data_IF_858184819001
#
_entry.id   IF_858184819001
#
_cell.length_a   1.000
_cell.length_b   1.000
_cell.length_c   1.000
_cell.angle_alpha   90.00
_cell.angle_beta   90.00
_cell.angle_gamma   90.00
#
_symmetry.space_group_name_H-M   'P 1'
#
loop_
_entity.id
_entity.type
_entity.pdbx_description
1 polymer ?
#
# COMPACT_ATOMS: atom_id res chain seq x y z
N UNK A 1 -13.46 -64.80 42.74
CA UNK A 1 -12.20 -64.27 42.84
C UNK A 1 -11.18 -63.12 42.47
N UNK A 2 -11.70 -61.67 42.20
CA UNK A 2 -10.51 -60.90 41.34
C UNK A 2 -9.24 -60.53 42.35
N UNK A 3 -8.14 -61.20 41.58
CA UNK A 3 -6.97 -60.24 41.60
C UNK A 3 -6.38 -58.96 40.96
N UNK A 4 -6.17 -57.89 41.74
CA UNK A 4 -6.09 -56.96 41.89
C UNK A 4 -4.58 -56.51 41.21
N UNK A 5 -4.31 -56.17 40.12
CA UNK A 5 -3.13 -55.73 39.47
C UNK A 5 -2.50 -54.33 40.46
N UNK A 6 -1.59 -54.03 40.96
CA UNK A 6 -1.38 -53.15 41.29
C UNK A 6 -0.36 -52.05 39.97
N UNK A 7 -0.56 -51.28 39.47
CA UNK A 7 -0.05 -50.50 38.99
C UNK A 7 1.34 -49.39 39.13
N UNK A 8 2.45 -49.60 39.67
CA UNK A 8 3.58 -48.83 40.25
C UNK A 8 3.76 -47.53 39.23
N UNK A 9 3.77 -45.98 39.68
CA UNK A 9 4.15 -44.84 39.22
C UNK A 9 5.19 -44.45 39.41
N UNK A 10 6.12 -44.37 38.40
CA UNK A 10 7.19 -44.10 37.82
C UNK A 10 7.46 -42.49 38.11
N UNK A 11 7.84 -42.02 39.25
CA UNK A 11 7.82 -40.58 39.56
C UNK A 11 9.53 -39.82 38.61
N UNK A 12 9.12 -39.36 37.68
CA UNK A 12 10.72 -39.02 36.94
C UNK A 12 10.83 -37.35 37.84
N UNK A 13 12.14 -36.89 37.97
CA UNK A 13 12.88 -36.10 38.47
C UNK A 13 12.46 -34.92 37.67
N UNK A 14 12.83 -33.69 37.75
CA UNK A 14 12.74 -32.21 36.79
C UNK A 14 14.24 -32.31 36.36
N UNK A 15 14.14 -32.43 35.11
CA UNK A 15 15.48 -32.10 34.62
C UNK A 15 16.47 -30.78 34.74
N UNK A 16 17.15 -30.47 35.69
CA UNK A 16 18.09 -29.40 35.27
C UNK A 16 18.02 -28.67 33.75
N UNK A 17 17.59 -27.81 33.76
CA UNK A 17 17.80 -26.54 32.25
C UNK A 17 19.20 -25.61 32.76
N UNK A 18 19.81 -26.18 32.44
CA UNK A 18 21.37 -25.11 32.36
C UNK A 18 20.72 -23.93 31.39
N UNK A 19 21.35 -22.91 32.16
CA UNK A 19 20.78 -21.63 30.94
C UNK A 19 21.83 -21.63 30.36
N UNK A 20 21.41 -21.64 29.24
CA UNK A 20 21.90 -20.79 28.01
C UNK A 20 22.10 -19.06 27.96
N UNK A 21 23.21 -18.76 28.67
CA UNK A 21 23.55 -17.41 28.84
C UNK A 21 23.71 -16.61 27.49
N UNK A 22 23.49 -16.50 26.22
CA UNK A 22 23.35 -15.92 25.24
C UNK A 22 23.53 -14.54 25.39
N UNK A 23 25.14 -14.02 25.16
CA UNK A 23 25.47 -12.94 24.75
C UNK A 23 25.15 -12.35 24.11
N UNK A 24 24.09 -11.07 24.15
CA UNK A 24 23.91 -10.01 23.03
C UNK A 24 24.74 -9.10 23.14
N UNK A 25 25.91 -9.60 22.23
CA UNK A 25 27.09 -8.37 22.04
C UNK A 25 26.34 -7.27 21.13
N UNK A 26 25.93 -5.93 22.26
CA UNK A 26 25.90 -4.82 21.85
C UNK A 26 26.51 -4.47 20.60
N UNK A 27 26.18 -4.21 19.30
CA UNK A 27 26.44 -3.56 18.36
C UNK A 27 26.05 -2.20 18.50
N UNK A 28 26.76 -1.56 18.91
CA UNK A 28 27.09 -0.11 18.52
C UNK A 28 26.84 0.92 17.07
N UNK A 29 25.70 0.59 16.85
CA UNK A 29 25.33 1.75 15.81
C UNK A 29 26.16 3.10 15.52
N UNK A 30 27.40 3.09 15.14
CA UNK A 30 27.80 4.17 15.08
C UNK A 30 26.88 5.41 13.81
N UNK A 31 26.19 5.82 14.34
CA UNK A 31 25.51 6.85 14.38
C UNK A 31 26.10 7.84 12.93
N UNK A 32 26.21 7.62 11.95
CA UNK A 32 26.78 8.77 10.61
C UNK A 32 26.12 9.56 10.81
N UNK A 33 26.15 10.79 11.36
CA UNK A 33 25.88 11.76 11.54
C UNK A 33 25.71 12.46 9.95
N UNK A 34 24.69 12.58 9.49
CA UNK A 34 24.41 12.58 8.07
C UNK A 34 24.26 14.96 7.82
N UNK A 35 25.26 14.83 7.40
CA UNK A 35 24.87 16.59 7.47
C UNK A 35 23.50 16.94 6.41
N UNK A 36 23.10 18.02 7.40
CA UNK A 36 21.88 18.46 6.70
C UNK A 36 22.68 19.20 5.07
N UNK A 37 22.88 18.42 4.44
CA UNK A 37 23.14 19.19 3.06
C UNK A 37 21.97 19.46 2.18
N UNK A 38 21.71 21.17 2.41
CA UNK A 38 20.48 22.05 1.66
C UNK A 38 20.60 20.84 0.27
N UNK A 39 19.31 20.21 0.53
CA UNK A 39 18.74 19.62 -0.72
C UNK A 39 17.88 21.04 -1.46
N UNK A 40 19.06 21.69 -2.14
CA UNK A 40 18.17 22.19 -3.17
C UNK A 40 17.57 21.66 -4.43
N UNK A 41 16.16 21.75 -4.33
CA UNK A 41 14.87 20.87 -5.23
C UNK A 41 15.30 20.97 -6.65
N UNK A 42 15.85 19.64 -6.65
CA UNK A 42 16.31 19.95 -7.71
C UNK A 42 14.91 19.83 -9.17
N UNK A 43 15.54 20.99 -9.90
CA UNK A 43 14.31 21.20 -11.05
C UNK A 43 14.37 19.84 -11.65
N UNK A 44 13.32 19.40 -11.72
CA UNK A 44 12.46 18.43 -12.64
C UNK A 44 12.73 19.09 -13.86
N UNK A 45 14.09 18.59 -14.76
CA UNK A 45 14.27 18.72 -15.69
C UNK A 45 12.94 17.70 -16.91
N UNK A 46 12.00 18.55 -17.14
CA UNK A 46 11.18 18.03 -17.89
C UNK A 46 12.16 17.54 -19.31
N UNK A 47 12.00 15.91 -19.55
CA UNK A 47 12.62 15.33 -20.33
C UNK A 47 11.75 15.18 -21.43
N UNK A 48 12.31 16.90 -22.26
CA UNK A 48 11.81 16.49 -23.95
C UNK A 48 10.56 17.76 -23.73
N UNK A 49 10.66 18.82 -24.95
CA UNK A 49 9.08 19.44 -25.14
C UNK A 49 8.59 18.57 -25.84
N UNK A 50 7.44 17.50 -24.56
CA UNK A 50 6.41 17.68 -25.19
C UNK A 50 5.84 18.06 -26.95
N UNK A 51 5.23 17.60 -27.66
CA UNK A 51 5.44 17.86 -29.33
C UNK A 51 3.96 18.68 -29.10
N UNK A 52 4.02 19.71 -30.01
CA UNK A 52 3.19 21.10 -30.02
C UNK A 52 1.52 20.09 -29.96
N UNK A 53 0.94 19.99 -28.49
CA UNK A 53 -0.22 19.91 -28.70
C UNK A 53 -1.50 20.83 -29.43
N UNK A 54 -2.52 20.42 -30.60
CA UNK A 54 -3.15 21.79 -30.95
C UNK A 54 -4.23 20.87 -31.33
N UNK A 55 -5.43 20.63 -29.38
CA UNK A 55 -6.23 20.30 -29.54
C UNK A 55 -7.82 21.36 -28.93
N UNK A 56 -7.35 23.26 -29.41
CA UNK A 56 -8.30 23.99 -29.23
C UNK A 56 -8.09 24.67 -28.00
N UNK A 57 -7.26 24.05 -26.66
CA UNK A 57 -7.44 24.44 -25.50
C UNK A 57 -5.41 25.04 -25.71
N UNK A 58 -5.73 25.93 -25.03
CA UNK A 58 -4.02 26.82 -24.36
C UNK A 58 -3.52 25.74 -23.70
N UNK A 59 -1.90 26.13 -23.60
CA UNK A 59 -1.31 24.98 -22.57
C UNK A 59 -1.62 25.47 -21.31
N UNK A 60 -1.80 26.56 -20.84
CA UNK A 60 -2.26 26.78 -19.25
C UNK A 60 -3.09 25.83 -19.03
N UNK A 61 -4.82 26.26 -19.67
CA UNK A 61 -5.94 25.20 -19.57
C UNK A 61 -5.91 23.92 -19.37
N UNK A 62 -4.70 23.33 -20.54
CA UNK A 62 -4.58 22.41 -20.75
C UNK A 62 -3.68 21.50 -19.34
N UNK A 63 -2.61 22.23 -18.73
CA UNK A 63 -1.85 22.06 -17.64
C UNK A 63 -2.66 22.27 -16.25
N UNK A 64 -3.91 23.07 -16.12
CA UNK A 64 -4.61 23.27 -15.30
C UNK A 64 -5.59 21.87 -15.19
N UNK A 65 -6.00 21.03 -15.80
CA UNK A 65 -6.95 20.06 -16.06
C UNK A 65 -6.14 19.03 -16.00
N UNK A 66 -4.62 18.94 -16.95
CA UNK A 66 -3.68 17.80 -15.97
C UNK A 66 -3.57 17.70 -14.19
N UNK A 67 -3.32 18.60 -14.29
CA UNK A 67 -2.90 18.73 -12.36
C UNK A 67 -4.49 18.26 -11.95
N UNK A 68 -5.56 18.57 -12.09
CA UNK A 68 -6.59 17.88 -11.62
C UNK A 68 -7.11 16.48 -11.92
N UNK A 69 -6.93 15.93 -12.65
CA UNK A 69 -6.98 14.29 -13.49
C UNK A 69 -5.93 13.97 -12.80
N UNK A 70 -4.34 14.47 -12.04
CA UNK A 70 -3.24 13.81 -11.27
C UNK A 70 -3.94 13.36 -10.51
N UNK A 71 -4.45 13.95 -9.79
CA UNK A 71 -5.46 14.65 -8.50
C UNK A 71 -6.29 12.98 -8.17
N UNK A 72 -7.21 13.13 -9.35
CA UNK A 72 -8.35 12.02 -9.34
C UNK A 72 -7.22 10.94 -10.04
N UNK A 73 -6.74 10.83 -10.59
CA UNK A 73 -5.56 9.42 -10.82
C UNK A 73 -5.05 8.87 -9.50
N UNK A 74 -4.34 9.98 -8.53
CA UNK A 74 -4.05 9.46 -7.31
C UNK A 74 -5.23 8.53 -6.30
N UNK A 75 -6.65 9.38 -6.29
CA UNK A 75 -7.15 9.20 -5.10
C UNK A 75 -7.84 7.29 -5.72
N UNK A 76 -8.09 7.31 -7.58
CA UNK A 76 -8.41 6.38 -7.95
C UNK A 76 -7.85 5.10 -7.62
N UNK A 77 -6.52 5.23 -7.96
CA UNK A 77 -5.46 4.29 -7.31
C UNK A 77 -5.36 3.60 -5.84
N UNK A 78 -5.60 4.58 -4.63
CA UNK A 78 -5.78 4.78 -3.44
C UNK A 78 -6.87 3.94 -3.20
N UNK A 79 -8.23 4.45 -3.79
CA UNK A 79 -9.43 3.40 -3.73
C UNK A 79 -9.26 2.32 -4.30
N UNK A 80 -8.50 2.01 -5.22
CA UNK A 80 -8.30 0.85 -5.85
C UNK A 80 -8.04 -0.73 -5.02
N UNK A 81 -6.87 0.32 -4.22
CA UNK A 81 -6.19 -0.41 -3.67
C UNK A 81 -6.69 -0.62 -2.12
N UNK A 82 -7.25 -0.08 -1.94
CA UNK A 82 -8.62 0.08 -0.59
C UNK A 82 -9.36 -1.13 -0.60
N UNK A 83 -9.90 -1.25 -1.72
CA UNK A 83 -10.96 -1.52 -2.11
C UNK A 83 -10.65 -2.78 -2.63
N UNK A 84 -9.47 -3.46 -3.01
CA UNK A 84 -8.73 -4.95 -3.08
C UNK A 84 -8.38 -5.42 -2.03
N UNK A 85 -7.71 -4.63 -0.86
CA UNK A 85 -7.67 -4.87 0.32
C UNK A 85 -8.92 -5.34 1.18
N UNK A 86 -9.72 -4.22 0.99
CA UNK A 86 -11.61 -5.14 1.72
C UNK A 86 -11.35 -6.34 1.08
N UNK A 87 -11.94 -6.83 -0.21
CA UNK A 87 -12.11 -8.33 -1.07
C UNK A 87 -10.86 -9.40 -0.81
N UNK A 88 -9.69 -8.57 -0.10
CA UNK A 88 -8.51 -10.00 0.45
C UNK A 88 -9.35 -10.41 2.03
N UNK A 89 -9.27 -9.41 3.20
CA UNK A 89 -9.79 -9.04 4.17
C UNK A 89 -11.20 -9.45 4.67
N UNK A 90 -12.01 -8.90 3.80
CA UNK A 90 -13.39 -9.26 4.54
C UNK A 90 -13.46 -10.66 5.15
N UNK A 91 -14.55 -10.86 6.42
CA UNK A 91 -14.36 -11.93 7.04
C UNK A 91 -16.15 -11.61 7.21
N UNK A 92 -16.78 -12.98 7.88
CA UNK A 92 -18.15 -12.76 8.71
C UNK A 92 -19.10 -13.34 8.03
N UNK A 93 -20.96 -13.13 8.47
CA UNK A 93 -21.67 -14.28 7.36
C UNK A 93 -22.02 -13.33 6.16
N UNK A 94 -21.84 -12.21 5.63
CA UNK A 94 -22.03 -11.92 4.60
C UNK A 94 -20.66 -12.13 3.56
N UNK A 95 -19.95 -12.83 3.67
CA UNK A 95 -18.62 -12.45 3.23
C UNK A 95 -18.42 -12.69 1.99
N UNK A 96 -19.76 -13.65 1.49
CA UNK A 96 -19.99 -14.23 -0.06
C UNK A 96 -20.27 -12.98 -0.80
N UNK A 97 -20.90 -12.31 -0.60
CA UNK A 97 -22.15 -11.38 -1.02
C UNK A 97 -20.90 -9.97 -1.47
N UNK A 98 -20.24 -9.84 0.04
CA UNK A 98 -19.04 -8.43 0.32
C UNK A 98 -17.63 -8.71 -0.40
N UNK A 99 -17.09 -9.74 -0.72
CA UNK A 99 -16.40 -10.32 -1.77
C UNK A 99 -16.70 -10.52 -2.95
N UNK A 100 -17.54 -10.53 -3.52
CA UNK A 100 -18.08 -10.09 -5.31
C UNK A 100 -18.37 -9.00 -5.29
N UNK A 101 -19.16 -8.31 -4.68
CA UNK A 101 -19.17 -7.11 -4.82
C UNK A 101 -17.53 -6.42 -4.47
N UNK A 102 -17.05 -6.44 -4.45
CA UNK A 102 -15.50 -5.77 -3.85
C UNK A 102 -14.80 -6.57 -4.97
N UNK A 103 -14.32 -6.89 -5.43
CA UNK A 103 -14.09 -7.47 -6.73
C UNK A 103 -14.71 -6.87 -8.32
N UNK A 104 -16.12 -6.73 -8.16
CA UNK A 104 -16.68 -6.11 -8.94
C UNK A 104 -16.18 -4.26 -9.05
N UNK A 105 -16.47 -3.69 -7.89
CA UNK A 105 -15.66 -2.46 -7.53
C UNK A 105 -13.93 -2.35 -8.33
N UNK A 106 -13.30 -3.46 -7.71
CA UNK A 106 -12.01 -3.31 -8.17
C UNK A 106 -11.06 -3.22 -9.13
N UNK A 107 -12.32 -3.96 -10.30
CA UNK A 107 -11.74 -4.28 -11.67
C UNK A 107 -12.53 -2.89 -12.52
N UNK A 108 -13.63 -2.26 -11.91
CA UNK A 108 -14.12 -0.78 -12.54
C UNK A 108 -12.74 -0.07 -12.42
N UNK A 109 -12.34 0.14 -10.80
CA UNK A 109 -11.40 1.00 -10.35
C UNK A 109 -10.45 1.00 -11.18
N UNK A 110 -9.78 -0.41 -11.56
CA UNK A 110 -8.41 -0.82 -12.52
C UNK A 110 -9.04 -0.29 -14.11
N UNK A 111 -9.53 -0.64 -14.66
CA UNK A 111 -9.96 0.35 -15.63
C UNK A 111 -9.85 1.54 -15.79
N UNK A 112 -10.67 2.31 -15.05
CA UNK A 112 -11.25 3.63 -14.74
C UNK A 112 -9.25 4.17 -14.72
N UNK A 113 -8.55 3.50 -14.17
CA UNK A 113 -6.93 3.98 -13.47
C UNK A 113 -6.37 4.32 -15.39
N UNK A 114 -6.53 3.63 -15.89
CA UNK A 114 -6.07 3.64 -17.64
C UNK A 114 -6.33 4.40 -18.13
N UNK A 115 -7.88 4.69 -18.17
CA UNK A 115 -8.40 5.62 -19.11
C UNK A 115 -8.09 7.12 -18.56
N UNK A 116 -7.72 7.40 -17.31
CA UNK A 116 -7.68 8.64 -16.85
C UNK A 116 -5.75 9.23 -17.00
N UNK A 117 -5.12 7.72 -16.67
CA UNK A 117 -3.59 8.36 -17.37
C UNK A 117 -3.62 8.84 -18.69
N UNK A 118 -4.56 8.02 -19.68
CA UNK A 118 -4.25 8.05 -20.91
C UNK A 118 -4.97 8.96 -21.52
N UNK A 119 -5.72 9.59 -20.60
CA UNK A 119 -6.40 11.58 -20.97
C UNK A 119 -5.33 11.80 -20.01
N UNK A 120 -4.52 12.04 -19.04
CA UNK A 120 -3.64 12.94 -18.91
C UNK A 120 -2.43 13.44 -20.07
N UNK A 121 -1.91 11.65 -20.53
CA UNK A 121 -1.28 11.78 -22.01
C UNK A 121 -1.85 12.32 -23.09
N UNK A 122 -3.31 12.38 -23.04
CA UNK A 122 -4.03 12.94 -24.61
C UNK A 122 -3.62 14.63 -24.52
N UNK A 123 -3.83 15.25 -23.24
CA UNK A 123 -3.42 16.59 -22.60
C UNK A 123 -1.37 16.85 -23.43
N UNK A 124 -0.87 16.15 -23.27
CA UNK A 124 0.72 16.04 -23.29
C UNK A 124 1.34 16.55 -22.01
N UNK A 125 1.03 15.52 -20.76
CA UNK A 125 1.88 15.80 -19.88
C UNK A 125 1.72 14.24 -19.51
N UNK A 126 2.63 14.00 -18.66
CA UNK A 126 3.25 12.94 -18.14
C UNK A 126 2.09 12.16 -17.22
N UNK A 127 1.48 10.90 -16.82
CA UNK A 127 0.90 10.97 -15.48
C UNK A 127 1.81 10.13 -14.82
N UNK A 128 1.14 10.71 -13.45
CA UNK A 128 2.24 9.72 -11.84
C UNK A 128 1.85 8.28 -12.07
N UNK A 129 3.14 7.85 -11.79
CA UNK A 129 3.03 6.48 -11.84
C UNK A 129 4.08 5.56 -10.65
N UNK A 130 4.18 5.98 -9.80
CA UNK A 130 5.14 5.48 -8.39
C UNK A 130 4.18 5.84 -7.34
N UNK A 131 4.18 5.33 -6.26
CA UNK A 131 3.74 5.35 -4.83
C UNK A 131 4.07 6.58 -4.26
N UNK A 132 5.06 6.70 -4.10
CA UNK A 132 5.47 7.78 -3.73
C UNK A 132 4.33 9.53 -4.41
N UNK A 133 4.86 9.55 -5.60
CA UNK A 133 3.99 10.45 -6.40
C UNK A 133 2.11 10.34 -5.88
N UNK A 134 1.76 9.01 -5.78
CA UNK A 134 0.11 8.90 -5.51
C UNK A 134 -0.21 9.32 -3.78
N UNK A 135 1.06 9.00 -3.36
CA UNK A 135 0.48 9.29 -2.01
C UNK A 135 0.93 10.93 -1.63
N UNK A 136 1.97 11.42 -2.71
CA UNK A 136 1.69 12.93 -2.45
C UNK A 136 0.27 13.58 -2.84
N UNK A 137 -0.08 13.45 -4.06
CA UNK A 137 -1.12 13.33 -4.68
C UNK A 137 -2.59 13.17 -3.99
N UNK A 138 -2.55 12.34 -3.69
CA UNK A 138 -4.06 12.06 -2.99
C UNK A 138 -4.42 12.52 -1.83
N UNK A 139 -6.05 12.91 -2.24
CA UNK A 139 -6.78 13.15 -1.04
C UNK A 139 -7.17 12.14 -0.02
N UNK A 140 -7.86 10.99 -0.65
CA UNK A 140 -8.39 10.24 -0.05
C UNK A 140 -6.79 9.69 1.32
N UNK A 141 -7.95 9.60 2.31
CA UNK A 141 -6.49 9.29 3.46
C UNK A 141 -6.63 7.64 3.46
N UNK A 142 -5.39 7.34 4.21
CA UNK A 142 -4.75 5.43 3.97
C UNK A 142 -5.86 5.12 5.23
N UNK A 143 -6.42 4.15 4.48
CA UNK A 143 -6.89 3.18 5.62
C UNK A 143 -6.36 2.24 6.47
N UNK A 144 -6.15 2.26 7.86
CA UNK A 144 -5.36 0.98 8.64
C UNK A 144 -6.18 -0.19 8.41
N UNK A 145 -4.48 -0.93 8.15
CA UNK A 145 -4.57 -2.11 7.61
C UNK A 145 -6.05 -3.25 8.18
N UNK A 146 -6.08 -2.74 9.53
CA UNK A 146 -7.17 -4.02 10.30
C UNK A 146 -8.34 -3.30 10.52
N UNK A 147 -8.83 -1.70 9.43
CA UNK A 147 -10.22 -1.41 9.69
C UNK A 147 -11.03 -1.97 9.07
N UNK A 148 -11.40 -3.25 9.41
CA UNK A 148 -12.05 -4.34 9.06
C UNK A 148 -13.73 -4.46 9.23
N UNK A 149 -14.17 -3.97 8.24
CA UNK A 149 -15.36 -4.38 8.58
C UNK A 149 -16.00 -5.44 8.90
N UNK A 150 -15.85 -5.79 10.23
CA UNK A 150 -16.63 -6.49 11.23
C UNK A 150 -18.22 -6.51 11.22
N UNK A 151 -18.98 -6.80 9.79
CA UNK A 151 -20.04 -6.79 10.24
C UNK A 151 -21.18 -8.13 10.13
#
# INVERSE_FOLDING_TARGET
MATARKTATKTTAPRKTAGLKTSVAAHAAKTRRISKGSRTAAKVEVLGSAPAINIGLTERDRAAISKGLNRVLADTFGLYLTTHNFHWNVTGPHFNSLHAMFMGQYTELWNAIDTIAERIRSLGFYAPGSYKEFAELASVPDVPVLSLIHI
#
